data_IF_218751625512
#
_entry.id   IF_218751625512
#
_cell.length_a   1.000
_cell.length_b   1.000
_cell.length_c   1.000
_cell.angle_alpha   90.00
_cell.angle_beta   90.00
_cell.angle_gamma   90.00
#
_symmetry.space_group_name_H-M   'P 1'
#
loop_
_entity.id
_entity.type
_entity.pdbx_description
1 polymer ?
#
# COMPACT_ATOMS: atom_id res chain seq x y z
N UNK A 1 7.72 -1.12 34.29
CA UNK A 1 6.81 -1.84 34.77
C UNK A 1 7.48 -3.37 34.82
N UNK A 2 6.87 -3.89 36.17
CA UNK A 2 6.75 -5.88 35.86
C UNK A 2 5.46 -6.04 36.03
N UNK A 3 5.23 -6.76 34.91
CA UNK A 3 3.65 -7.45 34.53
C UNK A 3 3.56 -8.36 34.19
N UNK A 4 3.01 -9.29 34.69
CA UNK A 4 2.76 -11.14 34.18
C UNK A 4 1.62 -11.31 32.84
N UNK A 5 1.90 -11.94 31.73
CA UNK A 5 0.80 -11.69 31.02
C UNK A 5 1.06 -13.20 30.52
N UNK A 6 -0.67 -13.54 30.41
CA UNK A 6 -0.87 -14.76 29.58
C UNK A 6 -0.76 -14.74 28.39
N UNK A 7 -0.07 -15.85 27.55
CA UNK A 7 -0.53 -15.96 25.88
C UNK A 7 -0.78 -16.71 25.70
N UNK A 8 -1.47 -17.09 24.27
CA UNK A 8 -1.50 -18.67 23.82
C UNK A 8 -0.08 -18.72 23.47
N UNK A 9 -0.42 -20.13 23.13
CA UNK A 9 0.67 -21.13 22.94
C UNK A 9 1.44 -20.13 21.51
N UNK A 10 0.71 -20.30 20.54
CA UNK A 10 1.18 -19.70 19.52
C UNK A 10 1.64 -18.36 19.17
N UNK A 11 1.50 -17.82 19.86
CA UNK A 11 2.13 -16.42 20.17
C UNK A 11 3.04 -16.47 21.15
N UNK A 12 3.20 -17.21 21.87
CA UNK A 12 4.31 -17.46 22.65
C UNK A 12 5.36 -18.04 21.82
N UNK A 13 5.24 -19.04 20.86
CA UNK A 13 6.19 -19.60 19.77
C UNK A 13 6.35 -18.88 19.02
N UNK A 14 5.92 -17.89 18.18
CA UNK A 14 6.33 -17.02 17.50
C UNK A 14 7.13 -15.92 18.05
N UNK A 15 6.79 -15.39 19.01
CA UNK A 15 7.62 -14.53 20.12
C UNK A 15 9.02 -14.73 20.46
N UNK A 16 9.28 -16.08 20.69
CA UNK A 16 10.67 -16.86 20.58
C UNK A 16 11.55 -16.76 19.84
N UNK A 17 10.67 -17.84 18.68
CA UNK A 17 11.25 -17.58 16.87
C UNK A 17 12.02 -16.26 16.55
N UNK A 18 11.12 -15.28 17.01
CA UNK A 18 11.36 -14.06 16.22
C UNK A 18 12.85 -13.77 17.14
N UNK A 19 12.55 -13.71 18.68
CA UNK A 19 13.79 -13.40 19.55
C UNK A 19 14.81 -14.38 19.46
N UNK A 20 15.15 -15.25 19.05
CA UNK A 20 15.97 -16.26 18.16
C UNK A 20 16.65 -15.54 16.81
N UNK A 21 15.75 -15.38 15.97
CA UNK A 21 16.25 -14.80 14.57
C UNK A 21 16.51 -13.46 15.27
N UNK A 22 16.78 -12.78 15.83
CA UNK A 22 16.92 -11.51 15.58
C UNK A 22 17.93 -11.31 16.54
N UNK A 23 18.34 -11.95 17.32
CA UNK A 23 19.43 -12.19 18.42
C UNK A 23 19.05 -11.41 19.72
N UNK A 24 17.72 -10.77 20.03
CA UNK A 24 17.19 -9.90 20.72
C UNK A 24 16.64 -10.56 21.98
N UNK A 25 16.63 -9.63 22.94
CA UNK A 25 16.18 -10.29 24.25
C UNK A 25 14.50 -11.00 24.36
N UNK A 26 14.30 -11.68 24.67
CA UNK A 26 12.67 -11.75 24.60
C UNK A 26 11.78 -10.76 24.86
N UNK A 27 12.44 -10.35 25.97
CA UNK A 27 11.37 -8.40 26.46
C UNK A 27 11.21 -7.43 26.03
N UNK A 28 12.43 -7.49 24.58
CA UNK A 28 12.17 -6.61 23.67
C UNK A 28 11.82 -6.65 22.35
N UNK A 29 11.46 -7.78 22.34
CA UNK A 29 10.61 -8.61 21.15
C UNK A 29 9.18 -8.00 20.88
N UNK A 30 9.00 -8.69 22.84
CA UNK A 30 7.59 -8.51 23.38
C UNK A 30 6.48 -7.27 23.19
N UNK A 31 7.66 -6.60 24.22
CA UNK A 31 7.66 -5.00 23.87
C UNK A 31 7.40 -4.23 22.51
N UNK A 32 8.14 -4.44 21.42
CA UNK A 32 7.77 -4.06 20.57
C UNK A 32 6.97 -4.61 19.83
N UNK A 33 6.50 -6.08 19.76
CA UNK A 33 5.37 -6.58 18.66
C UNK A 33 4.18 -5.29 19.82
N UNK A 34 4.10 -5.80 20.74
CA UNK A 34 2.64 -4.87 21.76
C UNK A 34 2.97 -3.58 21.13
N UNK A 35 3.59 -2.74 21.00
CA UNK A 35 3.95 -1.26 20.77
C UNK A 35 3.17 -1.19 19.20
N UNK A 36 3.84 -1.94 17.97
CA UNK A 36 3.73 -1.86 16.94
C UNK A 36 1.91 -2.36 16.82
N UNK A 37 1.40 -3.21 17.93
CA UNK A 37 0.20 -3.49 17.91
C UNK A 37 -1.18 -2.67 17.67
N UNK A 38 -0.38 -1.77 19.00
CA UNK A 38 -1.62 -0.88 19.67
C UNK A 38 -1.27 0.64 18.98
N UNK A 39 -0.07 0.89 17.70
CA UNK A 39 0.00 1.73 16.72
C UNK A 39 -1.05 1.24 16.00
N UNK A 40 -0.97 0.03 15.53
CA UNK A 40 -1.97 -0.54 13.99
C UNK A 40 -3.20 -0.11 14.35
N UNK A 41 -3.77 -0.23 15.29
CA UNK A 41 -5.41 0.31 16.02
C UNK A 41 -5.34 1.71 15.48
N UNK A 42 -4.78 2.36 15.48
CA UNK A 42 -4.40 3.81 14.63
C UNK A 42 -4.16 3.83 13.23
N UNK A 43 -4.33 2.57 12.28
CA UNK A 43 -4.92 2.74 11.14
C UNK A 43 -5.86 3.72 10.86
N UNK A 44 -5.57 5.11 10.22
CA UNK A 44 -6.79 5.90 9.95
C UNK A 44 -7.24 5.42 8.94
N UNK A 45 -8.57 5.10 9.19
CA UNK A 45 -9.49 5.09 7.81
C UNK A 45 -8.47 5.51 6.55
N UNK A 46 -8.13 4.35 5.68
CA UNK A 46 -7.08 5.01 5.02
C UNK A 46 -8.14 5.67 3.77
N UNK A 47 -8.41 7.08 3.58
CA UNK A 47 -10.14 7.28 2.89
C UNK A 47 -9.61 6.21 1.64
N UNK A 48 -10.48 5.76 0.87
CA UNK A 48 -9.77 5.29 -0.20
C UNK A 48 -9.55 6.31 -1.28
N UNK A 49 -8.31 5.79 -2.29
CA UNK A 49 -8.35 7.28 -3.11
C UNK A 49 -9.21 7.08 -3.94
N UNK A 50 -8.81 8.91 -4.48
CA UNK A 50 -9.85 9.17 -5.30
C UNK A 50 -9.62 9.91 -5.88
N UNK A 51 -9.38 9.75 -7.63
CA UNK A 51 -8.93 10.57 -8.75
C UNK A 51 -9.52 11.55 -8.86
N UNK A 52 -8.92 13.01 -9.25
CA UNK A 52 -9.63 14.38 -9.33
C UNK A 52 -9.47 14.20 -10.83
N UNK A 53 -10.82 13.59 -11.35
CA UNK A 53 -11.06 13.48 -12.96
C UNK A 53 -11.62 15.54 -13.54
N UNK A 54 -11.02 15.89 -14.27
CA UNK A 54 -10.90 16.78 -15.05
C UNK A 54 -11.65 16.33 -16.70
N UNK A 55 -13.08 17.25 -17.05
CA UNK A 55 -13.54 17.05 -18.63
C UNK A 55 -12.69 17.36 -19.23
N UNK A 56 -12.08 16.92 -20.18
CA UNK A 56 -11.59 17.01 -21.37
C UNK A 56 -12.52 17.53 -23.28
N UNK A 57 -13.56 17.43 -22.31
CA UNK A 57 -14.31 17.50 -23.44
C UNK A 57 -14.94 16.29 -24.21
N UNK A 58 -16.05 16.18 -25.56
CA UNK A 58 -15.80 15.34 -26.28
C UNK A 58 -14.87 14.76 -26.84
N UNK A 59 -14.85 13.47 -27.70
CA UNK A 59 -13.89 13.36 -28.34
C UNK A 59 -14.39 14.19 -29.94
N UNK A 60 -13.22 14.78 -30.65
CA UNK A 60 -13.25 15.37 -31.56
C UNK A 60 -13.59 14.42 -32.53
N UNK A 61 -14.62 15.30 -33.65
CA UNK A 61 -15.26 14.28 -35.11
C UNK A 61 -14.21 14.16 -35.53
N UNK A 62 -14.35 12.70 -36.14
CA UNK A 62 -12.99 11.86 -36.73
C UNK A 62 -11.99 11.52 -35.98
N UNK A 63 -11.55 11.20 -35.19
CA UNK A 63 -10.46 11.03 -34.43
C UNK A 63 -11.10 9.83 -33.40
N UNK A 64 -10.71 8.71 -34.17
CA UNK A 64 -10.84 7.40 -33.82
C UNK A 64 -9.74 6.89 -32.87
N UNK A 65 -9.95 6.59 -31.82
CA UNK A 65 -8.93 6.33 -30.36
C UNK A 65 -8.10 5.06 -30.44
N UNK A 66 -9.16 3.67 -31.21
CA UNK A 66 -8.30 2.49 -31.42
C UNK A 66 -7.53 2.80 -32.85
N UNK A 67 -7.23 3.09 -33.63
CA UNK A 67 -6.51 3.26 -34.19
C UNK A 67 -5.14 4.61 -33.96
N UNK A 68 -4.41 3.83 -33.75
CA UNK A 68 -2.89 4.52 -33.28
C UNK A 68 -2.24 5.39 -34.89
N UNK A 69 -2.15 4.98 -35.88
CA UNK A 69 -2.11 5.93 -37.32
C UNK A 69 -3.08 7.11 -36.77
N UNK A 70 -4.24 7.55 -36.82
CA UNK A 70 -5.54 8.15 -37.10
C UNK A 70 -4.90 8.88 -36.36
N UNK A 71 -4.69 8.71 -34.59
CA UNK A 71 -4.79 9.77 -33.41
C UNK A 71 -3.55 10.56 -34.23
N UNK A 72 -2.10 9.87 -34.69
CA UNK A 72 -1.09 10.33 -34.50
C UNK A 72 -1.50 11.23 -35.45
N UNK A 73 -1.64 10.98 -36.92
CA UNK A 73 -1.83 11.98 -38.20
C UNK A 73 -3.24 13.01 -37.54
N UNK A 74 -3.86 12.98 -36.62
CA UNK A 74 -4.74 14.45 -36.16
C UNK A 74 -3.91 14.97 -35.08
N UNK A 75 -3.09 14.52 -34.40
CA UNK A 75 -2.58 15.20 -33.07
C UNK A 75 -1.21 15.63 -33.30
N UNK A 76 0.10 14.94 -34.36
CA UNK A 76 1.06 15.32 -34.64
C UNK A 76 0.80 15.98 -36.41
N UNK A 77 0.15 15.36 -36.97
CA UNK A 77 0.06 15.85 -38.28
C UNK A 77 0.81 14.36 -39.30
N UNK A 78 0.62 14.79 -40.83
CA UNK A 78 0.65 13.41 -41.59
C UNK A 78 2.35 13.23 -41.97
N UNK A 79 3.20 14.34 -41.14
CA UNK A 79 4.36 14.41 -41.04
C UNK A 79 5.52 13.38 -39.70
N UNK A 80 4.16 12.74 -39.16
CA UNK A 80 4.61 12.57 -37.63
C UNK A 80 5.72 10.93 -38.04
N UNK A 81 6.67 11.37 -37.28
CA UNK A 81 7.78 9.85 -37.79
C UNK A 81 7.78 9.10 -36.52
#
# INVERSE_FOLDING_TARGET
>A
MRTTLTLDDDVAAKLKAESRRSGRAFRDVVNEALRRGLMSDRATKRSPFRVRTRSLGGLRPGLHLDSIADVLEHVEGPLHR
#
